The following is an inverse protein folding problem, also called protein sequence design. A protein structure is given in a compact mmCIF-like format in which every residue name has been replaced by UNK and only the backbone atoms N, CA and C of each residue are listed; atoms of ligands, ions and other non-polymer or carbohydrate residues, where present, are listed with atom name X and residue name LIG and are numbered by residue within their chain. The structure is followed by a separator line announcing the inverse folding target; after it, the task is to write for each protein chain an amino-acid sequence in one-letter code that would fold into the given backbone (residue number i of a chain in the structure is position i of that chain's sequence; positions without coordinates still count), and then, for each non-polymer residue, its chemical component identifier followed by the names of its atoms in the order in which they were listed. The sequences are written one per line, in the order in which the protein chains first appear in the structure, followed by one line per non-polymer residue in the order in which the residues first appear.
data_IF_637244813696
#
_entry.id   IF_637244813696
#
_cell.length_a   1.000
_cell.length_b   1.000
_cell.length_c   1.000
_cell.angle_alpha   90.00
_cell.angle_beta   90.00
_cell.angle_gamma   90.00
#
_symmetry.space_group_name_H-M   'P 1'
#
loop_
_entity.id
_entity.type
_entity.pdbx_description
1 polymer ?
#
# COMPACT_ATOMS: atom_id res chain seq x y z
N UNK A 1 -19.65 5.63 -17.34
CA UNK A 1 -18.66 5.68 -16.12
C UNK A 1 -17.97 4.10 -16.47
N UNK A 2 -16.99 4.09 -15.81
CA UNK A 2 -15.90 2.98 -15.97
C UNK A 2 -15.13 2.40 -14.45
N UNK A 3 -15.29 1.27 -14.04
CA UNK A 3 -14.52 1.31 -13.10
C UNK A 3 -13.21 0.07 -12.96
N UNK A 4 -12.44 0.62 -12.51
CA UNK A 4 -11.19 -0.35 -12.79
C UNK A 4 -10.81 -0.77 -11.84
N UNK A 5 -10.12 -2.14 -11.53
CA UNK A 5 -9.40 -2.81 -10.46
C UNK A 5 -8.10 -2.96 -10.32
N UNK A 6 -7.35 -2.11 -8.80
CA UNK A 6 -5.49 -2.78 -9.49
C UNK A 6 -4.98 -3.76 -8.02
N UNK A 7 -4.15 -4.53 -8.61
CA UNK A 7 -4.18 -5.64 -7.62
C UNK A 7 -2.76 -5.31 -6.86
N UNK A 8 -2.37 -5.85 -5.84
CA UNK A 8 -1.32 -5.28 -5.15
C UNK A 8 -0.34 -4.75 -5.44
N UNK A 9 0.71 -5.55 -6.63
CA UNK A 9 1.69 -5.69 -7.73
C UNK A 9 2.00 -4.45 -8.20
N UNK A 10 0.54 -3.87 -8.86
CA UNK A 10 0.25 -2.62 -8.98
C UNK A 10 0.55 -1.62 -8.39
N UNK A 11 0.06 -1.53 -7.15
CA UNK A 11 0.63 -0.48 -5.77
C UNK A 11 1.73 -1.11 -5.00
N UNK A 12 2.66 -1.71 -5.43
CA UNK A 12 3.47 -2.26 -4.76
C UNK A 12 4.97 -1.19 -4.08
N UNK A 13 4.87 0.17 -5.14
CA UNK A 13 5.77 1.01 -4.91
C UNK A 13 5.57 2.25 -5.89
N UNK A 14 5.81 3.38 -5.29
CA UNK A 14 5.40 4.78 -6.01
C UNK A 14 5.72 4.81 -7.36
N UNK A 15 6.41 4.15 -7.71
CA UNK A 15 6.85 3.96 -9.38
C UNK A 15 5.32 3.48 -10.01
N UNK A 16 5.03 2.47 -9.89
CA UNK A 16 3.90 1.39 -9.89
C UNK A 16 2.83 2.00 -9.68
N UNK A 17 2.49 2.78 -8.68
CA UNK A 17 1.07 3.57 -8.49
C UNK A 17 0.96 5.01 -9.80
N UNK A 18 1.88 5.50 -9.84
CA UNK A 18 2.07 6.71 -10.91
C UNK A 18 1.84 5.92 -12.38
N UNK A 19 1.91 4.98 -12.38
CA UNK A 19 1.46 4.00 -13.91
C UNK A 19 0.40 3.83 -13.58
N UNK A 20 -0.56 3.33 -12.14
CA UNK A 20 -1.97 3.18 -12.28
C UNK A 20 -2.42 4.25 -12.52
N UNK A 21 -2.40 5.75 -11.66
CA UNK A 21 -2.66 6.79 -12.30
C UNK A 21 -2.90 7.38 -13.27
N UNK A 22 -1.83 7.31 -14.32
CA UNK A 22 -1.90 7.32 -15.48
C UNK A 22 -2.88 6.16 -16.67
N UNK A 23 -3.21 5.44 -16.22
CA UNK A 23 -3.85 4.26 -16.80
C UNK A 23 -5.37 5.11 -16.17
N UNK A 24 -5.66 5.42 -14.86
CA UNK A 24 -6.93 6.14 -14.67
C UNK A 24 -7.11 7.29 -15.42
N UNK A 25 -6.00 8.31 -15.31
CA UNK A 25 -6.06 9.63 -16.06
C UNK A 25 -6.24 9.52 -17.97
N UNK A 26 -5.84 8.66 -18.24
CA UNK A 26 -6.43 8.63 -19.54
C UNK A 26 -8.01 8.06 -20.24
N UNK A 27 -8.53 7.99 -19.76
CA UNK A 27 -9.80 7.88 -20.02
C UNK A 27 -10.69 8.27 -19.15
N UNK A 28 -11.81 9.34 -19.40
CA UNK A 28 -12.22 10.54 -18.23
C UNK A 28 -13.93 9.92 -17.71
N UNK A 29 -13.89 8.86 -18.53
CA UNK A 29 -15.17 7.23 -18.17
C UNK A 29 -14.62 6.71 -16.89
N UNK A 30 -13.07 6.71 -16.28
CA UNK A 30 -12.70 5.72 -15.13
C UNK A 30 -12.71 6.99 -14.16
N UNK A 31 -13.87 6.90 -13.22
CA UNK A 31 -14.03 7.85 -11.83
C UNK A 31 -14.13 6.96 -10.75
N UNK A 32 -13.58 5.83 -10.87
CA UNK A 32 -13.42 4.74 -9.95
C UNK A 32 -12.39 3.73 -9.67
N UNK A 33 -11.89 3.94 -9.05
CA UNK A 33 -10.44 2.55 -8.72
C UNK A 33 -10.59 2.15 -7.18
N UNK A 34 -10.98 0.69 -7.35
CA UNK A 34 -10.93 -0.14 -6.21
C UNK A 34 -9.06 -0.79 -6.35
N UNK A 35 -8.90 -0.89 -5.05
CA UNK A 35 -7.38 -0.82 -5.01
C UNK A 35 -7.04 -2.07 -4.18
N UNK A 36 -6.37 -3.03 -4.08
CA UNK A 36 -5.88 -4.09 -3.11
C UNK A 36 -4.79 -3.31 -2.29
N UNK A 37 -4.18 -3.55 -0.74
CA UNK A 37 -3.06 -3.10 -0.43
C UNK A 37 -1.88 -3.54 -1.00
N UNK A 38 -0.63 -2.82 -1.12
CA UNK A 38 0.38 -2.88 -1.89
C UNK A 38 1.48 -4.08 -1.08
N UNK A 39 1.53 -4.59 -2.73
CA UNK A 39 2.05 -6.10 -2.77
C UNK A 39 3.38 -5.97 -2.49
N UNK A 40 3.82 -7.24 -2.81
CA UNK A 40 5.60 -7.39 -2.82
C UNK A 40 6.50 -6.48 -3.70
N UNK A 41 7.74 -5.83 -3.12
CA UNK A 41 7.83 -4.81 -4.79
C UNK A 41 9.26 -5.68 -5.13
N UNK A 42 9.98 -6.92 -4.14
CA UNK A 42 10.71 -7.59 -4.72
C UNK A 42 10.20 -9.57 -4.30
N UNK A 43 11.02 -10.30 -5.10
CA UNK A 43 10.29 -11.86 -4.98
C UNK A 43 10.44 -12.09 -2.94
N UNK A 44 11.42 -11.46 -2.60
CA UNK A 44 12.11 -11.77 -1.16
C UNK A 44 11.02 -10.97 -0.26
N UNK A 45 10.60 -9.47 -0.68
CA UNK A 45 9.73 -8.27 0.31
C UNK A 45 8.28 -9.34 0.64
N UNK A 46 7.66 -8.67 1.78
CA UNK A 46 6.40 -8.74 2.51
C UNK A 46 5.34 -8.45 1.70
N UNK A 47 4.23 -9.21 1.74
CA UNK A 47 3.24 -8.05 1.33
C UNK A 47 2.60 -7.51 2.87
N UNK A 48 2.06 -6.22 2.73
CA UNK A 48 1.33 -5.43 4.05
C UNK A 48 0.69 -6.16 4.60
N UNK A 49 -0.29 -6.87 3.82
CA UNK A 49 -1.68 -7.88 4.57
C UNK A 49 -0.89 -8.70 5.19
N UNK A 50 0.34 -9.46 4.85
CA UNK A 50 0.68 -10.43 5.43
C UNK A 50 1.52 -9.93 6.81
N UNK A 51 1.98 -8.54 6.96
CA UNK A 51 2.22 -7.53 8.11
C UNK A 51 1.13 -7.49 8.99
N UNK A 52 0.20 -7.32 8.32
CA UNK A 52 -1.40 -6.62 9.34
C UNK A 52 -1.45 -7.93 9.74
N UNK A 53 -1.60 -8.98 9.42
CA UNK A 53 -2.20 -10.37 9.97
C UNK A 53 -1.51 -10.96 11.03
N UNK A 54 0.42 -10.50 10.71
CA UNK A 54 1.59 -10.87 11.59
C UNK A 54 1.43 -10.20 12.87
N UNK A 55 0.84 -8.86 12.92
CA UNK A 55 0.19 -8.05 13.96
C UNK A 55 -0.61 -7.99 14.77
N UNK A 56 -1.55 -8.31 14.11
CA UNK A 56 -2.64 -9.07 14.53
C UNK A 56 -2.39 -10.59 15.58
N UNK A 57 -1.32 -11.24 15.27
CA UNK A 57 -1.16 -12.69 16.12
C UNK A 57 -0.57 -12.40 16.87
N UNK A 58 0.54 -11.36 17.04
CA UNK A 58 1.30 -11.05 18.25
C UNK A 58 0.63 -10.13 18.79
N UNK A 59 -0.47 -9.34 18.62
CA UNK A 59 -1.75 -8.76 19.84
C UNK A 59 -2.00 -9.91 20.20
N UNK A 60 -3.09 -10.43 19.53
CA UNK A 60 -3.81 -12.08 20.41
C UNK A 60 -2.89 -12.94 21.23
N UNK A 61 -1.07 -13.09 20.92
CA UNK A 61 -0.40 -13.79 21.78
C UNK A 61 -0.44 -13.21 22.70
N UNK A 62 -0.68 -11.71 22.83
CA UNK A 62 -0.04 -11.31 23.77
C UNK A 62 1.38 -10.32 23.85
N UNK A 63 1.92 -10.51 22.83
CA UNK A 63 2.76 -9.73 22.68
C UNK A 63 2.64 -7.80 21.72
N UNK A 64 3.14 -7.09 22.48
CA UNK A 64 3.28 -5.81 21.99
C UNK A 64 2.88 -5.85 20.19
N UNK A 65 3.53 -6.02 19.44
CA UNK A 65 3.41 -6.07 17.69
C UNK A 65 3.94 -4.63 17.42
N UNK A 66 4.62 -4.31 18.12
CA UNK A 66 5.70 -2.93 17.94
C UNK A 66 6.66 -2.79 16.25
N UNK A 67 6.78 -4.53 15.79
CA UNK A 67 7.73 -4.14 14.78
C UNK A 67 6.74 -4.43 13.84
N UNK A 68 5.64 -5.14 14.09
CA UNK A 68 4.96 -5.47 13.07
C UNK A 68 4.39 -4.35 12.64
N UNK A 69 3.77 -3.31 13.59
CA UNK A 69 3.31 -2.16 13.22
C UNK A 69 4.40 -0.84 12.57
N UNK A 70 5.20 -0.90 13.35
CA UNK A 70 6.51 -0.40 12.46
C UNK A 70 6.44 -0.67 11.01
N UNK A 71 6.70 -1.75 10.87
CA UNK A 71 6.87 -2.33 9.52
C UNK A 71 6.02 -1.80 8.28
N UNK A 72 4.23 -2.12 9.15
CA UNK A 72 3.62 -1.43 8.07
C UNK A 72 3.55 0.21 7.82
N UNK A 73 4.24 1.08 8.86
CA UNK A 73 3.77 2.22 8.70
C UNK A 73 5.00 2.69 7.61
N UNK A 74 6.13 1.86 7.86
CA UNK A 74 7.74 2.37 7.41
C UNK A 74 7.09 1.77 5.64
N UNK A 75 6.35 1.29 5.33
CA UNK A 75 5.91 0.63 4.30
C UNK A 75 4.90 1.83 3.32
N UNK A 76 4.07 2.70 4.17
CA UNK A 76 3.18 3.63 3.59
C UNK A 76 3.87 5.23 3.33
N UNK A 77 4.98 5.20 4.74
CA UNK A 77 5.50 6.31 4.75
C UNK A 77 7.12 6.31 3.39
N UNK A 78 7.49 5.43 3.20
CA UNK A 78 8.42 5.30 1.90
C UNK A 78 7.60 5.48 0.19
N UNK A 79 6.67 4.63 0.58
CA UNK A 79 5.62 4.77 -0.93
C UNK A 79 4.99 6.19 -0.76
N UNK A 80 4.46 6.71 0.45
CA UNK A 80 4.13 8.16 0.68
C UNK A 80 5.42 9.30 0.34
N UNK A 81 6.63 9.61 0.63
CA UNK A 81 7.88 10.18 0.37
C UNK A 81 8.01 9.80 -0.99
N UNK A 82 8.00 8.87 -1.44
CA UNK A 82 8.85 8.78 -3.07
C UNK A 82 7.57 9.73 -3.61
N UNK A 83 6.37 9.90 -3.80
CA UNK A 83 5.39 10.02 -4.36
C UNK A 83 5.17 11.55 -4.04
N UNK A 84 5.83 12.11 -2.99
CA UNK A 84 5.58 13.21 -2.47
C UNK A 84 3.92 13.92 -1.68
N UNK A 85 4.66 12.81 -0.96
CA UNK A 85 2.74 13.22 -0.31
C UNK A 85 2.71 13.82 0.79
N UNK A 86 2.59 14.72 1.14
CA UNK A 86 2.38 15.44 2.66
C UNK A 86 2.09 14.69 3.86
N UNK A 87 3.17 14.79 4.81
CA UNK A 87 3.19 14.28 6.50
C UNK A 87 2.32 14.32 7.11
N UNK A 88 1.24 15.19 7.28
CA UNK A 88 0.23 15.07 7.51
C UNK A 88 -0.79 14.41 7.12
N UNK A 89 -0.75 13.64 5.62
CA UNK A 89 -1.45 12.61 5.33
C UNK A 89 -0.96 11.23 5.58
N UNK A 90 -0.01 10.94 5.71
CA UNK A 90 0.90 9.98 6.29
C UNK A 90 0.13 9.38 7.70
N UNK A 91 0.42 8.04 7.60
CA UNK A 91 -0.29 6.97 9.02
C UNK A 91 1.13 7.52 10.26
N UNK A 92 0.42 7.86 11.14
CA UNK A 92 1.27 7.73 12.51
C UNK A 92 1.02 6.99 13.58
#
# INVERSE_FOLDING_TARGET
MKVCKFGGSSLANAEQIRKVCDIMLSDPDRRVMVVSAPGKRTREDIKVTDLLIALANARISGYDGEVEKQAVLNRFESIGQDLGIAADVMPS
#
